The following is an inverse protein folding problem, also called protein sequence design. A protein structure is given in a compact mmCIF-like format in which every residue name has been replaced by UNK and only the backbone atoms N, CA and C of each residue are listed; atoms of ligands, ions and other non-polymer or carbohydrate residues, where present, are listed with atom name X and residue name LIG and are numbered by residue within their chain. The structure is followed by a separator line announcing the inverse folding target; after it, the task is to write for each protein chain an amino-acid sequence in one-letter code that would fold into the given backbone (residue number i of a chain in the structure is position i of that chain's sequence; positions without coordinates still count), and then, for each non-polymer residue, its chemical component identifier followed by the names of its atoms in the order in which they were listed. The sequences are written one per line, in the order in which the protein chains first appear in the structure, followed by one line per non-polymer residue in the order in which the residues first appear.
data_IF_138790083114
#
_entry.id   IF_138790083114
#
_cell.length_a   1.000
_cell.length_b   1.000
_cell.length_c   1.000
_cell.angle_alpha   90.00
_cell.angle_beta   90.00
_cell.angle_gamma   90.00
#
_symmetry.space_group_name_H-M   'P 1'
#
loop_
_entity.id
_entity.type
_entity.pdbx_description
1 polymer ?
#
# COMPACT_ATOMS: atom_id res chain seq x y z
N UNK A 1 14.98 -11.00 -0.45
CA UNK A 1 13.71 -9.99 -0.68
C UNK A 1 12.94 -9.76 0.59
N UNK A 2 11.69 -8.93 0.61
CA UNK A 2 10.80 -8.59 1.97
C UNK A 2 9.03 -7.98 1.59
N UNK A 3 8.49 -8.37 2.26
CA UNK A 3 7.19 -7.78 1.90
C UNK A 3 6.83 -8.92 1.18
N UNK A 4 5.61 -7.98 0.42
CA UNK A 4 5.08 -9.10 -1.06
C UNK A 4 5.81 -9.40 -1.77
N UNK A 5 6.95 -8.95 -2.14
CA UNK A 5 7.88 -8.97 -3.13
C UNK A 5 8.41 -10.30 -2.83
N UNK A 6 8.44 -10.87 -1.89
CA UNK A 6 8.29 -12.38 -1.82
C UNK A 6 7.36 -13.60 -1.71
N UNK A 7 6.57 -12.93 -1.63
CA UNK A 7 5.47 -14.03 -2.18
C UNK A 7 5.21 -13.84 -4.32
N UNK A 8 5.63 -13.08 -4.58
CA UNK A 8 5.92 -12.93 -5.97
C UNK A 8 6.95 -13.82 -6.58
N UNK A 9 7.78 -13.74 -5.74
CA UNK A 9 9.13 -14.64 -5.34
C UNK A 9 9.07 -16.07 -6.17
N UNK A 10 8.31 -16.56 -4.72
CA UNK A 10 8.02 -17.57 -4.68
C UNK A 10 6.87 -18.40 -5.10
N UNK A 11 6.16 -17.39 -5.67
CA UNK A 11 4.87 -18.18 -6.60
C UNK A 11 5.30 -18.47 -8.02
N UNK A 12 6.58 -17.68 -8.29
CA UNK A 12 7.30 -17.62 -9.68
C UNK A 12 8.43 -18.58 -9.50
N UNK A 13 9.34 -18.56 -9.03
CA UNK A 13 10.38 -19.69 -8.51
C UNK A 13 9.72 -20.72 -7.33
N UNK A 14 9.29 -21.88 -7.19
CA UNK A 14 9.12 -22.36 -5.89
C UNK A 14 9.98 -22.99 -6.18
N UNK A 15 11.08 -23.64 -7.07
CA UNK A 15 12.04 -24.37 -6.53
C UNK A 15 13.59 -23.98 -6.12
N UNK A 16 13.52 -22.66 -5.99
CA UNK A 16 14.47 -21.40 -5.85
C UNK A 16 14.46 -21.61 -4.10
N UNK A 17 15.46 -21.32 -3.60
CA UNK A 17 15.99 -21.26 -2.34
C UNK A 17 15.98 -19.59 -2.11
N UNK A 18 14.72 -18.88 -0.97
CA UNK A 18 14.31 -18.02 -1.50
C UNK A 18 14.74 -17.11 0.24
N UNK A 19 15.72 -16.33 0.63
CA UNK A 19 15.75 -15.64 1.91
C UNK A 19 14.64 -14.16 1.89
N UNK A 20 13.35 -14.35 2.62
CA UNK A 20 12.63 -13.43 3.48
C UNK A 20 13.35 -12.95 4.14
N UNK A 21 13.56 -11.63 4.57
CA UNK A 21 13.87 -10.90 5.24
C UNK A 21 11.71 -10.23 6.00
N UNK A 22 12.28 -10.52 7.95
CA UNK A 22 10.73 -9.94 8.17
C UNK A 22 11.18 -8.84 8.91
N UNK A 23 12.61 -8.36 8.44
CA UNK A 23 12.90 -7.01 9.27
C UNK A 23 13.66 -6.66 8.78
N UNK A 24 13.75 -5.67 7.62
CA UNK A 24 14.95 -4.50 6.87
C UNK A 24 15.74 -3.91 7.85
N UNK A 25 15.28 -3.53 8.29
CA UNK A 25 15.88 -2.12 9.09
C UNK A 25 15.98 -2.78 11.12
N UNK A 26 17.01 -3.09 11.93
CA UNK A 26 17.99 -3.16 11.13
C UNK A 26 18.51 -3.97 10.30
N UNK A 27 19.88 -3.49 9.57
CA UNK A 27 20.12 -4.51 7.99
C UNK A 27 20.84 -6.07 9.10
N UNK A 28 20.66 -7.02 8.71
CA UNK A 28 20.93 -8.75 9.19
C UNK A 28 22.24 -8.88 8.04
N UNK A 29 23.12 -7.87 8.71
CA UNK A 29 24.30 -8.42 7.46
C UNK A 29 24.75 -10.35 7.44
N UNK A 30 25.00 -10.70 8.55
CA UNK A 30 25.08 -11.98 8.94
C UNK A 30 24.41 -12.87 8.09
N UNK A 31 23.29 -12.62 8.22
CA UNK A 31 22.43 -13.65 8.31
C UNK A 31 22.64 -13.57 6.22
N UNK A 32 22.38 -12.51 5.74
CA UNK A 32 22.72 -12.17 3.97
C UNK A 32 23.90 -12.94 3.94
N UNK A 33 25.15 -12.64 4.30
CA UNK A 33 26.32 -13.44 3.82
C UNK A 33 26.40 -14.63 3.87
N UNK A 34 25.76 -15.62 5.02
CA UNK A 34 25.64 -17.21 5.02
C UNK A 34 24.58 -17.64 4.05
N UNK A 35 23.26 -17.20 3.79
CA UNK A 35 22.84 -17.01 2.18
C UNK A 35 23.35 -17.26 1.26
N UNK A 36 24.51 -15.93 1.00
CA UNK A 36 24.48 -15.55 -0.05
C UNK A 36 25.91 -16.61 -0.51
N UNK A 37 26.68 -17.38 0.53
CA UNK A 37 27.96 -17.99 0.16
C UNK A 37 27.54 -19.54 -0.24
N UNK A 38 26.05 -19.88 -0.31
CA UNK A 38 25.62 -20.88 -0.94
C UNK A 38 25.31 -20.81 -2.21
N UNK A 39 25.21 -19.59 -3.15
CA UNK A 39 24.97 -19.53 -4.26
C UNK A 39 26.18 -19.00 -5.17
N UNK A 40 26.00 -19.30 -6.64
CA UNK A 40 26.49 -18.85 -7.29
C UNK A 40 25.99 -17.12 -7.94
N UNK A 41 24.55 -17.75 -7.86
CA UNK A 41 23.53 -16.53 -8.27
C UNK A 41 22.65 -15.79 -7.27
N UNK A 42 23.04 -14.25 -7.35
CA UNK A 42 21.86 -14.44 -6.35
C UNK A 42 20.81 -12.94 -6.80
N UNK A 43 19.86 -13.28 -6.79
CA UNK A 43 18.66 -11.68 -7.37
C UNK A 43 17.81 -10.88 -6.72
N UNK A 44 17.86 -10.37 -6.20
CA UNK A 44 17.16 -9.22 -5.18
C UNK A 44 15.76 -8.52 -5.57
N UNK A 45 14.70 -9.24 -5.18
CA UNK A 45 13.49 -9.13 -5.35
C UNK A 45 12.92 -8.00 -4.64
N UNK A 46 12.66 -6.98 -4.43
CA UNK A 46 12.36 -6.11 -4.13
C UNK A 46 11.45 -4.59 -4.90
N UNK A 47 10.29 -4.13 -4.52
CA UNK A 47 9.46 -2.62 -4.63
C UNK A 47 10.34 -1.71 -4.23
N UNK A 48 9.94 -0.18 -5.49
CA UNK A 48 10.48 0.65 -5.54
C UNK A 48 11.96 0.61 -5.74
N UNK A 49 12.76 1.39 -4.79
CA UNK A 49 14.40 2.01 -4.50
C UNK A 49 15.44 1.16 -4.65
N UNK A 50 16.00 0.58 -4.87
CA UNK A 50 17.24 -0.67 -4.76
C UNK A 50 17.92 -0.46 -3.42
N UNK A 51 16.83 -0.52 -2.14
CA UNK A 51 17.14 -0.51 -0.53
C UNK A 51 17.72 -1.58 -0.19
N UNK A 52 17.64 -2.98 -0.82
CA UNK A 52 17.97 -3.89 -0.38
C UNK A 52 19.21 -4.54 -1.19
N UNK A 53 19.24 -4.35 -2.65
CA UNK A 53 19.94 -4.89 -3.87
C UNK A 53 21.22 -3.33 -3.11
N UNK A 54 21.48 -2.11 -2.99
CA UNK A 54 22.47 -1.02 -2.74
C UNK A 54 23.23 -1.64 -1.36
N UNK A 55 22.18 -1.58 0.17
CA UNK A 55 23.22 -2.52 1.05
C UNK A 55 23.60 -3.47 0.69
N UNK A 56 23.24 -4.82 0.19
CA UNK A 56 23.90 -6.02 -0.29
C UNK A 56 24.92 -5.71 -1.18
N UNK A 57 25.27 -4.87 -2.26
CA UNK A 57 26.04 -4.78 -3.07
C UNK A 57 27.15 -3.77 -2.12
N UNK A 58 27.18 -3.26 -1.35
CA UNK A 58 27.74 -2.32 -0.45
C UNK A 58 28.52 -3.23 0.41
N UNK A 59 28.46 -3.87 0.95
CA UNK A 59 28.91 -5.53 1.61
C UNK A 59 29.68 -6.29 0.79
N UNK A 60 30.16 -5.83 -0.48
CA UNK A 60 30.73 -6.88 -1.57
C UNK A 60 30.37 -7.73 -2.03
N UNK A 61 28.95 -7.73 -2.11
CA UNK A 61 28.27 -9.33 -2.80
C UNK A 61 27.86 -9.16 -3.80
N UNK A 62 27.64 -9.97 -5.00
CA UNK A 62 27.49 -9.33 -6.39
C UNK A 62 25.60 -9.83 -5.93
N UNK A 63 25.01 -9.53 -7.21
CA UNK A 63 23.55 -9.47 -6.67
C UNK A 63 22.85 -8.57 -7.91
N UNK A 64 22.11 -9.66 -8.78
CA UNK A 64 21.34 -8.42 -10.05
C UNK A 64 19.27 -8.85 -8.98
N UNK A 65 19.13 -7.13 -9.54
CA UNK A 65 18.19 -6.57 -9.32
C UNK A 65 17.35 -5.77 -10.21
N UNK A 66 17.47 -4.40 -10.04
CA UNK A 66 17.42 -3.24 -10.96
C UNK A 66 17.50 -3.11 -12.00
N UNK A 67 18.80 -3.88 -12.65
CA UNK A 67 18.97 -3.84 -13.92
C UNK A 67 18.20 -5.14 -14.96
N UNK A 68 17.06 -5.61 -14.26
CA UNK A 68 15.90 -6.52 -14.93
C UNK A 68 15.16 -6.18 -14.42
N UNK A 69 14.69 -5.70 -13.10
CA UNK A 69 13.36 -5.39 -12.55
C UNK A 69 13.32 -4.01 -12.25
N UNK A 70 11.66 -3.30 -13.06
CA UNK A 70 11.68 -2.08 -13.23
C UNK A 70 11.91 -0.69 -11.62
N UNK A 71 11.96 -0.15 -11.22
CA UNK A 71 11.61 0.85 -10.47
C UNK A 71 10.35 1.15 -10.22
N UNK A 72 9.96 1.58 -11.70
CA UNK A 72 8.43 1.87 -11.11
C UNK A 72 7.54 1.29 -11.54
N UNK A 73 6.22 1.21 -11.22
CA UNK A 73 4.92 0.29 -11.08
C UNK A 73 5.00 -0.49 -10.16
N UNK A 74 4.06 -1.62 -9.84
CA UNK A 74 3.64 -2.59 -8.95
C UNK A 74 4.67 -4.12 -9.50
N UNK A 75 5.16 -4.73 -8.73
CA UNK A 75 5.21 -5.89 -9.55
C UNK A 75 4.00 -6.99 -9.34
N UNK A 76 4.23 -7.84 -10.16
CA UNK A 76 3.49 -8.68 -10.38
C UNK A 76 4.31 -10.03 -10.24
N UNK A 77 3.35 -11.65 -10.00
CA UNK A 77 4.21 -12.79 -10.65
C UNK A 77 4.83 -12.71 -12.12
N UNK A 78 4.08 -12.25 -12.81
CA UNK A 78 4.47 -12.26 -14.27
C UNK A 78 5.29 -11.22 -14.26
N UNK A 79 5.81 -9.75 -14.08
CA UNK A 79 6.57 -8.63 -14.24
C UNK A 79 8.04 -9.37 -13.41
N UNK A 80 7.84 -10.31 -12.55
CA UNK A 80 9.03 -11.27 -12.13
C UNK A 80 9.50 -12.07 -12.32
N UNK A 81 8.60 -13.29 -13.29
CA UNK A 81 8.97 -13.85 -14.29
C UNK A 81 9.73 -13.61 -15.30
N UNK A 82 9.27 -12.43 -15.87
CA UNK A 82 9.33 -12.24 -17.38
C UNK A 82 11.26 -11.27 -16.88
N UNK A 83 11.36 -10.71 -16.00
CA UNK A 83 12.55 -10.24 -15.47
C UNK A 83 13.61 -10.85 -15.47
N UNK A 84 13.36 -12.31 -14.81
CA UNK A 84 14.65 -13.24 -14.92
C UNK A 84 14.25 -14.46 -15.82
N UNK A 85 13.80 -14.75 -16.59
CA UNK A 85 13.47 -15.70 -17.65
C UNK A 85 13.23 -15.26 -19.10
N UNK A 86 13.29 -14.01 -18.96
CA UNK A 86 13.01 -13.13 -20.36
C UNK A 86 11.90 -13.54 -21.19
N UNK A 87 11.54 -14.97 -20.66
CA UNK A 87 9.71 -14.97 -21.74
C UNK A 87 9.02 -13.73 -21.51
N UNK A 88 8.60 -13.79 -23.00
CA UNK A 88 7.47 -12.94 -23.07
C UNK A 88 6.17 -13.52 -22.38
N UNK A 89 5.47 -13.04 -21.80
CA UNK A 89 4.31 -13.15 -20.88
C UNK A 89 3.06 -13.39 -21.94
N UNK A 90 2.81 -15.03 -21.91
CA UNK A 90 1.24 -14.88 -22.55
C UNK A 90 0.63 -13.63 -22.32
N UNK A 91 -0.25 -12.91 -22.91
CA UNK A 91 -1.21 -12.50 -22.97
C UNK A 91 -2.23 -12.42 -21.67
N UNK A 92 -2.10 -11.93 -20.29
CA UNK A 92 -2.75 -12.04 -19.14
C UNK A 92 -3.66 -12.88 -19.14
N UNK A 93 -4.01 -14.11 -18.65
CA UNK A 93 -5.34 -15.44 -18.65
C UNK A 93 -6.61 -14.40 -18.48
N UNK A 94 -6.68 -14.69 -20.03
CA UNK A 94 -8.08 -13.97 -20.01
C UNK A 94 -9.31 -15.02 -19.66
N UNK A 95 -10.11 -13.93 -18.60
CA UNK A 95 -11.16 -15.33 -17.49
C UNK A 95 -12.15 -14.62 -18.33
N UNK A 96 -12.32 -15.51 -19.46
CA UNK A 96 -14.39 -15.57 -20.08
C UNK A 96 -15.24 -15.95 -18.92
N UNK A 97 -15.42 -15.33 -18.35
CA UNK A 97 -16.47 -14.90 -17.50
C UNK A 97 -16.51 -13.60 -16.66
N UNK A 98 -17.95 -13.23 -16.70
CA UNK A 98 -18.57 -12.01 -16.26
C UNK A 98 -17.80 -12.01 -14.66
N UNK A 99 -16.61 -10.93 -14.53
CA UNK A 99 -16.68 -11.14 -13.04
C UNK A 99 -17.31 -9.83 -12.18
N UNK A 100 -17.85 -9.82 -10.80
CA UNK A 100 -18.55 -9.09 -10.40
C UNK A 100 -17.90 -7.75 -9.63
N UNK A 101 -18.53 -7.01 -10.39
CA UNK A 101 -17.49 -5.36 -9.59
C UNK A 101 -17.12 -5.51 -7.86
N UNK A 102 -15.94 -5.21 -7.92
CA UNK A 102 -15.14 -5.18 -6.44
C UNK A 102 -15.15 -3.96 -6.12
N UNK A 103 -16.28 -3.03 -6.27
CA UNK A 103 -15.96 -1.70 -5.48
C UNK A 103 -14.73 -1.81 -4.26
N UNK A 104 -13.99 -0.65 -3.81
CA UNK A 104 -13.75 -0.14 -2.51
C UNK A 104 -14.64 0.02 -1.63
N UNK A 105 -14.69 -1.06 -0.17
CA UNK A 105 -15.70 -1.41 0.44
C UNK A 105 -15.33 -1.28 1.61
N UNK A 106 -15.74 -1.23 2.70
CA UNK A 106 -15.37 -1.20 4.19
C UNK A 106 -15.82 -3.22 4.41
N UNK A 107 -14.58 -3.56 5.13
CA UNK A 107 -14.23 -4.77 5.61
C UNK A 107 -16.04 -5.07 6.31
N UNK A 108 -16.19 -6.92 6.54
CA UNK A 108 -17.48 -6.73 7.26
C UNK A 108 -17.04 -6.89 8.73
N UNK A 109 -17.76 -6.21 9.27
CA UNK A 109 -17.60 -5.74 10.60
C UNK A 109 -16.74 -4.61 10.95
N UNK A 110 -16.42 -3.93 10.05
CA UNK A 110 -15.75 -2.57 10.05
C UNK A 110 -16.44 -1.50 10.91
N UNK A 111 -15.85 -0.89 12.13
CA UNK A 111 -16.42 -0.39 12.95
C UNK A 111 -16.91 1.06 12.38
N UNK A 112 -16.40 1.66 11.40
CA UNK A 112 -16.62 2.57 10.69
C UNK A 112 -17.44 3.06 10.10
N UNK A 113 -18.63 1.72 9.55
CA UNK A 113 -19.32 1.42 8.49
C UNK A 113 -21.03 2.35 9.74
N UNK A 114 -20.87 2.10 10.84
CA UNK A 114 -21.75 2.35 11.96
C UNK A 114 -21.64 4.07 11.96
N UNK A 115 -20.57 4.43 12.05
CA UNK A 115 -20.11 6.05 11.88
C UNK A 115 -20.56 6.61 11.11
N UNK A 116 -19.95 6.12 9.49
CA UNK A 116 -19.95 6.89 8.54
C UNK A 116 -22.51 6.81 7.99
N UNK A 117 -22.61 5.53 8.16
CA UNK A 117 -24.00 5.80 8.08
C UNK A 117 -25.07 6.56 8.76
N UNK A 118 -24.13 6.59 10.31
CA UNK A 118 -25.01 7.90 10.58
C UNK A 118 -24.78 9.21 10.76
N UNK A 119 -23.25 9.70 10.12
CA UNK A 119 -23.22 10.89 9.79
C UNK A 119 -23.63 11.01 8.17
N UNK A 120 -23.83 10.33 7.36
CA UNK A 120 -25.05 10.07 6.26
C UNK A 120 -26.46 10.62 6.27
N UNK A 121 -26.89 10.17 7.50
CA UNK A 121 -28.22 10.10 7.71
C UNK A 121 -28.50 11.55 7.99
N UNK A 122 -27.41 11.97 8.98
CA UNK A 122 -27.49 13.26 9.43
C UNK A 122 -26.97 14.81 8.54
N UNK A 123 -26.73 14.39 7.57
CA UNK A 123 -26.18 15.32 6.37
C UNK A 123 -25.46 15.90 6.90
N UNK A 124 -24.12 15.38 7.26
CA UNK A 124 -22.90 15.57 7.96
C UNK A 124 -22.10 16.27 6.96
N UNK A 125 -21.23 17.35 6.50
CA UNK A 125 -20.23 17.92 5.71
C UNK A 125 -19.24 16.65 6.27
N UNK A 126 -18.43 15.89 5.99
CA UNK A 126 -17.66 14.92 6.44
C UNK A 126 -16.23 15.22 5.50
N UNK A 127 -15.34 15.58 6.37
CA UNK A 127 -13.44 16.09 5.83
C UNK A 127 -12.84 14.86 6.27
N UNK A 128 -12.08 14.02 5.32
CA UNK A 128 -11.02 12.86 6.07
C UNK A 128 -9.53 12.92 5.49
N UNK A 129 -8.99 12.51 6.10
CA UNK A 129 -7.61 12.34 5.69
C UNK A 129 -7.69 11.05 4.90
N UNK A 130 -6.30 10.59 4.16
CA UNK A 130 -5.85 9.13 3.29
C UNK A 130 -6.02 8.07 4.71
N UNK A 131 -6.79 7.13 4.40
CA UNK A 131 -6.93 6.08 5.34
C UNK A 131 -7.50 5.05 4.91
N UNK A 132 -7.56 4.34 5.61
CA UNK A 132 -9.22 2.78 5.24
C UNK A 132 -10.16 2.88 5.64
N UNK A 133 -10.93 4.50 6.21
CA UNK A 133 -12.07 5.65 6.18
C UNK A 133 -12.65 6.13 5.04
N UNK A 134 -11.35 6.96 3.95
CA UNK A 134 -11.53 7.18 2.88
C UNK A 134 -12.50 6.17 1.92
N UNK A 135 -12.98 5.06 1.92
CA UNK A 135 -13.77 4.27 1.20
C UNK A 135 -15.06 4.72 1.62
N UNK A 136 -15.44 5.54 2.58
CA UNK A 136 -16.54 6.01 3.02
C UNK A 136 -16.77 7.05 2.09
N UNK A 137 -15.75 7.69 1.11
CA UNK A 137 -16.62 8.57 -0.27
C UNK A 137 -17.09 8.12 -1.15
N UNK A 138 -17.05 6.05 -1.20
CA UNK A 138 -17.37 5.86 -2.72
C UNK A 138 -18.96 5.00 -2.31
N UNK A 139 -19.87 5.13 -3.42
CA UNK A 139 -20.87 4.33 -3.01
C UNK A 139 -20.51 2.96 -2.36
N UNK A 140 -21.22 2.14 -1.86
CA UNK A 140 -22.49 2.68 -1.34
C UNK A 140 -22.71 3.83 -0.33
N UNK A 141 -21.85 3.68 0.50
CA UNK A 141 -21.22 4.68 1.45
C UNK A 141 -21.74 6.31 1.10
N UNK A 142 -20.95 6.31 0.70
CA UNK A 142 -20.77 8.10 0.17
C UNK A 142 -21.21 9.24 1.02
N UNK A 143 -20.49 9.45 2.28
CA UNK A 143 -20.60 10.35 3.55
C UNK A 143 -19.51 10.58 3.76
N UNK A 144 -18.32 10.88 2.88
CA UNK A 144 -17.07 11.52 2.90
C UNK A 144 -16.73 12.55 1.92
N UNK A 145 -17.30 14.35 1.58
CA UNK A 145 -17.11 14.63 0.62
C UNK A 145 -15.69 15.23 0.38
N UNK A 146 -14.77 14.70 1.48
CA UNK A 146 -13.08 15.60 0.97
C UNK A 146 -12.15 14.77 1.90
N UNK A 147 -11.30 14.27 0.70
CA UNK A 147 -9.85 14.05 1.27
C UNK A 147 -9.00 14.18 0.12
N UNK A 148 -7.88 15.02 0.98
CA UNK A 148 -6.74 15.79 0.64
C UNK A 148 -5.26 14.71 0.67
N UNK A 149 -5.09 15.54 1.98
CA UNK A 149 -3.91 14.22 2.18
C UNK A 149 -3.81 13.50 3.65
N UNK A 150 -2.82 13.22 3.80
CA UNK A 150 -2.50 12.92 5.71
C UNK A 150 -2.50 13.96 6.02
N UNK A 151 -3.34 14.62 7.16
CA UNK A 151 -2.98 15.85 8.01
C UNK A 151 -4.55 16.76 7.68
N UNK A 152 -4.99 16.53 6.48
CA UNK A 152 -6.30 17.85 5.98
C UNK A 152 -7.42 17.99 6.53
N UNK A 153 -7.68 16.29 7.08
CA UNK A 153 -9.08 16.56 7.30
C UNK A 153 -9.80 17.47 8.62
N UNK A 154 -8.63 17.92 9.96
CA UNK A 154 -9.70 18.67 10.99
C UNK A 154 -9.01 19.73 10.14
N UNK A 155 -8.23 20.39 9.52
CA UNK A 155 -7.64 21.74 8.62
C UNK A 155 -9.04 22.04 7.90
N UNK A 156 -9.32 20.97 6.93
CA UNK A 156 -10.71 21.58 6.44
C UNK A 156 -12.01 21.56 7.04
N UNK A 157 -12.26 20.51 7.90
CA UNK A 157 -13.27 20.90 8.81
C UNK A 157 -13.45 22.23 9.77
N UNK A 158 -12.08 22.90 10.17
CA UNK A 158 -11.94 23.96 10.57
C UNK A 158 -12.36 25.37 9.67
N UNK A 159 -12.14 25.21 8.44
CA UNK A 159 -11.78 25.79 7.40
C UNK A 159 -12.85 26.39 7.40
N UNK A 160 -14.13 24.94 6.81
CA UNK A 160 -15.42 24.63 6.41
C UNK A 160 -16.52 25.60 7.44
N UNK A 161 -15.88 25.25 9.02
CA UNK A 161 -16.44 25.61 9.82
C UNK A 161 -16.60 27.77 9.57
N UNK A 162 -15.57 28.05 9.61
CA UNK A 162 -15.57 29.29 9.63
C UNK A 162 -16.40 30.16 8.47
N UNK A 163 -16.69 29.56 7.40
CA UNK A 163 -17.82 29.88 5.94
C UNK A 163 -18.95 29.34 5.94
N UNK A 164 -19.71 28.24 6.81
CA UNK A 164 -20.72 27.99 7.04
C UNK A 164 -21.52 28.72 7.36
N UNK A 165 -22.80 28.97 7.79
CA UNK A 165 -23.83 29.65 8.37
C UNK A 165 -24.05 28.82 9.65
N UNK A 166 -24.08 29.66 10.61
CA UNK A 166 -24.29 29.07 12.41
C UNK A 166 -24.69 27.97 12.67
N UNK A 167 -26.18 27.90 11.95
CA UNK A 167 -27.07 26.46 11.96
C UNK A 167 -26.40 25.52 11.59
N UNK A 168 -25.04 25.51 10.49
CA UNK A 168 -24.98 24.19 9.56
C UNK A 168 -23.58 23.92 10.51
N UNK A 169 -22.98 24.57 11.03
CA UNK A 169 -21.54 24.55 11.71
C UNK A 169 -21.42 23.20 12.69
N UNK A 170 -22.59 22.86 13.52
CA UNK A 170 -22.95 21.85 13.72
C UNK A 170 -22.87 20.06 13.14
N UNK A 171 -22.93 20.64 11.78
CA UNK A 171 -22.62 19.25 11.02
C UNK A 171 -21.49 19.19 10.34
N UNK A 172 -20.21 20.07 10.23
CA UNK A 172 -19.02 19.51 10.30
C UNK A 172 -18.19 19.03 10.83
N UNK A 173 -17.82 17.69 10.15
CA UNK A 173 -17.28 16.76 10.60
C UNK A 173 -16.25 16.68 10.64
N UNK A 174 -15.09 16.30 10.80
CA UNK A 174 -13.56 16.19 10.65
C UNK A 174 -12.88 14.69 10.85
N UNK A 175 -13.13 13.79 10.39
CA UNK A 175 -12.86 12.02 10.40
C UNK A 175 -11.30 12.17 10.14
N UNK A 176 -9.86 11.61 11.14
CA UNK A 176 -8.76 11.58 11.24
C UNK A 176 -8.33 10.30 12.05
N UNK A 177 -7.66 9.13 11.07
CA UNK A 177 -7.16 8.14 11.27
C UNK A 177 -6.27 8.22 12.40
N UNK A 178 -5.96 6.75 13.20
CA UNK A 178 -4.89 6.85 14.15
C UNK A 178 -3.68 7.43 13.49
N UNK A 179 -2.64 7.17 12.43
CA UNK A 179 -1.25 7.36 11.96
C UNK A 179 -1.21 8.77 11.29
N UNK A 180 -2.26 8.91 10.93
CA UNK A 180 -2.88 10.42 10.34
C UNK A 180 -2.85 11.68 11.76
N UNK A 181 -3.64 10.96 12.86
CA UNK A 181 -3.45 12.28 13.55
C UNK A 181 -1.81 12.13 14.60
N UNK A 182 -1.17 10.80 14.45
CA UNK A 182 0.11 11.09 14.97
C UNK A 182 1.20 11.87 13.83
N UNK A 183 0.64 11.95 12.75
CA UNK A 183 1.55 12.74 11.32
C UNK A 183 1.25 14.24 11.71
N UNK A 184 0.20 14.54 12.23
CA UNK A 184 -0.20 15.68 12.22
C UNK A 184 -1.22 16.58 12.92
N UNK A 185 -2.21 15.46 13.56
CA UNK A 185 -3.19 15.93 14.34
C UNK A 185 -3.32 16.38 15.94
N UNK A 186 -1.70 16.13 16.39
CA UNK A 186 -1.39 16.48 17.59
C UNK A 186 -0.20 17.87 17.37
N UNK A 187 -0.53 18.29 16.43
CA UNK A 187 0.95 19.63 16.26
C UNK A 187 -0.25 21.01 16.43
#
# INVERSE_FOLDING_TARGET
TAGVAYQYAREVFPDAAILKLGMVFPFPEKLIREFAARFSKLYVVEELDPFLEDAIKAMGIEVIGKDIFPICGEYTPGRVRQAVSGEDLASAYTVDEELPPRPPNMCPGCGHRGLFYTLKQLGAFVTGDIGCYTLAALPPISAMDSCVCMGAGISNATGISKVVPDDEKQKVVGVMGDSTFLHTGVN
#
